data_IF_342048757942
#
_entry.id   IF_342048757942
#
_cell.length_a   1.000
_cell.length_b   1.000
_cell.length_c   1.000
_cell.angle_alpha   90.00
_cell.angle_beta   90.00
_cell.angle_gamma   90.00
#
_symmetry.space_group_name_H-M   'P 1'
#
loop_
_entity.id
_entity.type
_entity.pdbx_description
1 polymer ?
#
# COMPACT_ATOMS: atom_id res chain seq x y z
N UNK A 1 -8.57 -35.48 18.14
CA UNK A 1 -8.63 -33.73 18.81
C UNK A 1 -8.44 -33.43 16.92
N UNK A 2 -7.70 -34.16 16.48
CA UNK A 2 -7.29 -33.66 15.12
C UNK A 2 -8.26 -33.51 13.59
N UNK A 3 -9.33 -34.04 14.13
CA UNK A 3 -10.34 -34.35 12.82
C UNK A 3 -11.50 -33.93 12.69
N UNK A 4 -11.74 -32.48 13.72
CA UNK A 4 -13.41 -31.50 13.52
C UNK A 4 -12.59 -30.56 12.87
N UNK A 5 -11.30 -29.91 12.43
CA UNK A 5 -10.94 -28.78 11.77
C UNK A 5 -11.12 -28.55 9.99
N UNK A 6 -10.90 -30.47 9.64
CA UNK A 6 -11.00 -30.06 7.56
C UNK A 6 -12.28 -30.46 7.19
N UNK A 7 -13.41 -30.64 7.77
CA UNK A 7 -15.17 -30.50 7.11
C UNK A 7 -15.70 -29.29 6.76
N UNK A 8 -14.75 -28.33 6.96
CA UNK A 8 -15.73 -26.99 7.03
C UNK A 8 -15.19 -25.96 5.49
N UNK A 9 -14.30 -26.40 4.78
CA UNK A 9 -13.94 -25.61 3.67
C UNK A 9 -14.47 -25.32 2.28
N UNK A 10 -15.41 -26.72 2.15
CA UNK A 10 -15.76 -26.97 1.09
C UNK A 10 -17.35 -26.43 1.15
N UNK A 11 -17.41 -25.26 0.39
CA UNK A 11 -18.72 -24.99 -0.17
C UNK A 11 -18.61 -23.51 -0.34
N UNK A 12 -18.62 -22.80 -1.91
CA UNK A 12 -19.12 -21.92 -2.30
C UNK A 12 -18.34 -21.81 -3.70
N UNK A 13 -18.56 -22.44 -4.76
CA UNK A 13 -18.22 -21.96 -5.98
C UNK A 13 -19.97 -21.86 -6.71
N UNK A 14 -20.04 -20.82 -6.97
CA UNK A 14 -21.37 -20.72 -7.72
C UNK A 14 -20.90 -20.00 -9.28
N UNK A 15 -21.40 -20.79 -9.93
CA UNK A 15 -21.55 -21.25 -11.62
C UNK A 15 -22.66 -20.94 -12.19
N UNK A 16 -22.39 -19.16 -13.00
CA UNK A 16 -23.21 -18.79 -13.53
C UNK A 16 -23.00 -19.19 -15.13
N UNK A 17 -24.02 -19.96 -15.59
CA UNK A 17 -23.96 -20.27 -16.86
C UNK A 17 -24.66 -19.30 -18.13
N UNK A 18 -23.52 -18.34 -18.65
CA UNK A 18 -23.46 -17.94 -20.00
C UNK A 18 -24.88 -18.59 -21.14
N UNK A 19 -25.83 -17.96 -21.46
CA UNK A 19 -26.67 -18.67 -22.83
C UNK A 19 -26.12 -17.71 -23.65
N UNK A 20 -26.04 -17.80 -24.93
CA UNK A 20 -25.87 -17.13 -25.96
C UNK A 20 -27.13 -17.20 -26.77
N UNK A 21 -27.71 -16.30 -27.73
CA UNK A 21 -28.71 -15.66 -27.92
C UNK A 21 -27.98 -15.15 -29.61
N UNK A 22 -28.36 -15.21 -30.96
CA UNK A 22 -28.35 -15.00 -31.86
C UNK A 22 -29.82 -14.17 -32.32
N UNK A 23 -29.43 -12.69 -32.89
CA UNK A 23 -30.44 -12.42 -32.98
C UNK A 23 -30.27 -11.30 -34.22
N UNK A 24 -30.59 -11.30 -35.40
CA UNK A 24 -30.40 -10.83 -36.40
C UNK A 24 -31.18 -9.30 -36.79
N UNK A 25 -30.36 -7.81 -37.07
CA UNK A 25 -31.52 -6.61 -37.24
C UNK A 25 -32.59 -6.28 -37.88
N UNK A 26 -34.08 -5.86 -37.67
CA UNK A 26 -34.60 -5.54 -38.69
C UNK A 26 -34.56 -4.39 -38.99
N UNK A 27 -34.99 -3.88 -40.54
CA UNK A 27 -35.03 -3.00 -41.31
C UNK A 27 -35.74 -1.51 -40.70
N UNK A 28 -34.98 -0.40 -41.21
CA UNK A 28 -35.52 0.59 -40.44
C UNK A 28 -37.05 0.99 -41.12
N UNK A 29 -37.94 1.29 -40.70
CA UNK A 29 -39.04 2.67 -40.69
C UNK A 29 -38.94 3.65 -40.06
N UNK A 30 -39.46 4.44 -40.76
CA UNK A 30 -39.29 5.71 -40.46
C UNK A 30 -40.98 6.23 -39.86
N UNK A 31 -41.29 6.64 -38.52
CA UNK A 31 -42.36 6.94 -37.99
C UNK A 31 -42.11 8.18 -37.12
N UNK A 32 -43.25 8.73 -37.43
CA UNK A 32 -43.03 10.31 -36.65
C UNK A 32 -43.20 10.18 -35.19
N UNK A 33 -42.77 11.60 -34.42
CA UNK A 33 -42.45 11.56 -33.22
C UNK A 33 -43.90 11.12 -32.15
N UNK A 34 -43.84 10.29 -31.01
CA UNK A 34 -44.76 10.09 -30.39
C UNK A 34 -45.25 11.56 -29.63
N UNK A 35 -46.50 11.94 -29.47
CA UNK A 35 -46.80 13.00 -28.05
C UNK A 35 -46.01 12.84 -27.35
N UNK A 36 -45.84 13.87 -26.59
CA UNK A 36 -45.15 14.15 -25.34
C UNK A 36 -45.94 13.49 -24.18
N UNK A 37 -46.11 12.01 -23.14
CA UNK A 37 -46.03 11.59 -22.51
C UNK A 37 -46.69 12.43 -20.94
N UNK A 38 -47.61 12.17 -20.43
CA UNK A 38 -48.20 13.30 -19.14
C UNK A 38 -46.76 12.88 -18.16
N UNK A 39 -46.22 13.90 -17.02
CA UNK A 39 -45.01 13.50 -15.77
C UNK A 39 -45.75 12.29 -15.42
N UNK A 40 -44.73 11.25 -15.19
CA UNK A 40 -44.61 10.46 -14.29
C UNK A 40 -45.14 10.66 -13.28
N UNK A 41 -45.68 9.82 -12.26
CA UNK A 41 -46.33 9.81 -11.23
C UNK A 41 -44.97 9.55 -10.08
N UNK A 42 -44.39 9.98 -9.23
CA UNK A 42 -43.46 9.96 -8.16
C UNK A 42 -43.38 8.45 -8.15
N UNK A 43 -42.43 7.86 -7.50
CA UNK A 43 -42.38 6.21 -7.04
C UNK A 43 -42.92 6.67 -5.37
N UNK A 44 -43.72 5.44 -5.18
CA UNK A 44 -44.60 5.46 -4.06
C UNK A 44 -43.20 5.60 -2.77
N UNK A 45 -43.09 6.52 -1.61
CA UNK A 45 -42.11 6.38 -0.86
C UNK A 45 -41.72 5.25 -0.28
N UNK A 46 -40.53 4.56 -0.38
CA UNK A 46 -40.03 3.52 0.17
C UNK A 46 -40.23 3.58 1.90
N UNK A 47 -41.10 2.61 1.94
CA UNK A 47 -41.64 2.75 4.02
C UNK A 47 -40.63 2.46 4.39
N UNK A 48 -39.75 2.93 5.23
CA UNK A 48 -38.71 2.23 6.08
C UNK A 48 -39.08 1.85 7.16
N UNK A 49 -38.73 0.27 6.43
CA UNK A 49 -39.20 -0.81 7.80
C UNK A 49 -38.21 -0.52 8.80
N UNK A 50 -38.53 0.20 10.46
CA UNK A 50 -37.66 0.26 11.34
C UNK A 50 -37.78 -1.26 12.03
N UNK A 51 -36.60 -1.94 12.23
CA UNK A 51 -36.41 -3.07 12.56
C UNK A 51 -36.74 -3.26 13.93
N UNK A 52 -37.24 -3.78 14.33
CA UNK A 52 -37.75 -3.59 16.05
C UNK A 52 -36.49 -4.21 16.52
N UNK A 53 -36.31 -3.47 18.28
CA UNK A 53 -35.36 -3.82 19.06
C UNK A 53 -35.32 -4.92 19.18
N UNK A 54 -36.11 -6.49 19.16
CA UNK A 54 -35.47 -7.29 18.92
C UNK A 54 -35.29 -8.02 18.13
N UNK A 55 -35.29 -7.73 17.09
CA UNK A 55 -35.12 -8.37 15.59
C UNK A 55 -33.45 -7.24 15.96
N UNK A 56 -33.09 -6.51 16.31
CA UNK A 56 -31.25 -5.70 16.34
C UNK A 56 -30.41 -6.76 17.35
N UNK A 57 -31.50 -6.93 18.21
CA UNK A 57 -31.06 -7.88 19.55
C UNK A 57 -30.54 -9.45 18.68
N UNK A 58 -31.26 -9.86 18.42
CA UNK A 58 -31.00 -11.22 17.38
C UNK A 58 -29.68 -10.73 16.79
N UNK A 59 -30.11 -10.24 15.37
CA UNK A 59 -28.92 -9.86 14.46
C UNK A 59 -27.86 -9.67 15.24
N UNK A 60 -27.44 -8.59 16.40
CA UNK A 60 -26.52 -8.34 16.97
C UNK A 60 -26.05 -10.02 17.91
N UNK A 61 -27.03 -11.07 18.19
CA UNK A 61 -26.41 -11.87 18.95
C UNK A 61 -25.81 -13.05 17.25
N UNK A 62 -26.32 -13.08 16.12
CA UNK A 62 -25.74 -14.02 15.58
C UNK A 62 -24.54 -13.44 14.55
N UNK A 63 -24.59 -12.33 14.80
CA UNK A 63 -22.76 -11.39 14.44
C UNK A 63 -21.91 -11.87 15.34
N UNK A 64 -22.41 -11.63 16.38
CA UNK A 64 -21.29 -11.92 18.01
C UNK A 64 -21.11 -13.30 18.03
N UNK A 65 -22.17 -14.39 17.81
CA UNK A 65 -21.67 -16.05 17.41
C UNK A 65 -20.68 -16.18 15.95
N UNK A 66 -21.12 -15.60 14.86
CA UNK A 66 -20.20 -15.87 13.95
C UNK A 66 -18.75 -15.37 14.17
N UNK A 67 -18.61 -14.06 14.38
CA UNK A 67 -16.96 -13.25 15.14
C UNK A 67 -16.55 -14.30 16.09
N UNK A 68 -17.08 -15.12 17.29
CA UNK A 68 -16.65 -15.86 17.63
C UNK A 68 -16.32 -17.25 17.18
N UNK A 69 -17.23 -17.46 16.14
CA UNK A 69 -16.56 -18.71 15.06
C UNK A 69 -15.54 -18.09 14.51
N UNK A 70 -15.38 -17.43 13.87
CA UNK A 70 -14.34 -16.75 13.00
C UNK A 70 -12.87 -17.26 13.81
N UNK A 71 -13.06 -16.36 14.93
CA UNK A 71 -12.27 -16.26 16.21
C UNK A 71 -11.84 -17.32 16.20
N UNK A 72 -12.69 -18.99 16.58
CA UNK A 72 -12.10 -20.11 16.66
C UNK A 72 -11.15 -20.67 15.55
N UNK A 73 -11.56 -20.34 14.45
CA UNK A 73 -11.22 -20.71 13.30
C UNK A 73 -9.76 -20.11 12.93
N UNK A 74 -9.66 -18.71 12.85
CA UNK A 74 -8.12 -18.06 12.80
C UNK A 74 -7.35 -18.52 14.00
N UNK A 75 -7.64 -19.15 15.18
CA UNK A 75 -7.13 -19.47 16.17
C UNK A 75 -6.38 -21.20 15.87
N UNK A 76 -6.79 -21.93 14.99
CA UNK A 76 -6.56 -23.20 14.46
C UNK A 76 -6.09 -22.83 13.01
N UNK A 77 -5.39 -22.10 12.47
CA UNK A 77 -4.91 -21.79 11.44
C UNK A 77 -3.52 -21.47 11.45
N UNK A 78 -2.28 -22.38 10.57
CA UNK A 78 -0.75 -22.55 11.12
C UNK A 78 -0.74 -21.62 9.58
N UNK A 79 0.56 -21.25 10.16
CA UNK A 79 1.03 -20.25 8.73
C UNK A 79 1.37 -21.33 7.55
N UNK A 80 1.44 -22.55 7.79
CA UNK A 80 1.49 -22.81 6.30
C UNK A 80 0.48 -22.98 5.63
N UNK A 81 -1.47 -23.63 6.09
CA UNK A 81 -2.14 -23.21 6.17
C UNK A 81 -2.17 -21.76 5.00
N UNK A 82 -2.08 -21.01 5.79
CA UNK A 82 -2.11 -19.16 5.53
C UNK A 82 -1.63 -18.99 4.54
N UNK A 83 -0.27 -19.61 4.05
CA UNK A 83 0.80 -19.15 3.08
C UNK A 83 0.01 -20.00 1.68
N UNK A 84 -0.61 -21.36 1.86
CA UNK A 84 -1.44 -21.91 1.06
C UNK A 84 -2.51 -21.17 0.44
N UNK A 85 -3.22 -20.04 1.19
CA UNK A 85 -4.45 -19.34 0.56
C UNK A 85 -3.65 -17.84 0.20
N UNK A 86 -2.69 -17.27 0.36
CA UNK A 86 -2.22 -15.87 -0.20
C UNK A 86 -1.55 -16.42 -1.60
N UNK A 87 -1.91 -15.55 -2.61
CA UNK A 87 -1.12 -15.81 -3.81
C UNK A 87 -0.17 -15.10 -3.77
N UNK A 88 1.07 -15.76 -4.45
CA UNK A 88 2.47 -15.36 -5.23
C UNK A 88 2.33 -15.03 -6.51
N UNK A 89 2.94 -14.14 -6.75
CA UNK A 89 3.37 -13.69 -7.99
C UNK A 89 4.07 -14.53 -9.13
N UNK A 90 4.41 -15.34 -10.09
CA UNK A 90 4.75 -16.08 -10.72
C UNK A 90 6.01 -15.94 -11.35
N UNK A 91 6.86 -14.80 -10.96
CA UNK A 91 7.38 -14.01 -12.16
C UNK A 91 8.93 -13.71 -10.98
N UNK A 92 10.20 -14.16 -11.27
CA UNK A 92 10.84 -13.49 -10.26
C UNK A 92 11.25 -12.12 -9.73
N UNK A 93 11.19 -12.24 -8.45
CA UNK A 93 11.47 -11.39 -7.67
C UNK A 93 9.25 -10.97 -7.31
N UNK A 94 8.53 -12.03 -7.72
CA UNK A 94 7.57 -11.86 -7.45
C UNK A 94 6.94 -12.22 -5.99
N UNK A 95 6.26 -11.41 -5.15
CA UNK A 95 5.80 -11.28 -4.00
C UNK A 95 4.43 -12.13 -3.58
N UNK A 96 4.35 -12.19 -2.48
CA UNK A 96 3.24 -12.63 -1.20
C UNK A 96 2.12 -10.99 -1.59
N UNK A 97 1.19 -11.40 -2.34
CA UNK A 97 -0.31 -10.28 -2.56
C UNK A 97 -1.16 -10.75 -1.22
N UNK A 98 -1.53 -10.01 -0.44
CA UNK A 98 -2.47 -9.91 0.86
C UNK A 98 -3.22 -8.57 0.84
N UNK A 99 -4.55 -9.14 1.33
CA UNK A 99 -5.51 -7.99 1.20
C UNK A 99 -5.64 -7.69 -0.51
N UNK A 100 -6.16 -8.15 -1.25
CA UNK A 100 -5.97 -7.81 -2.59
C UNK A 100 -5.07 -7.20 -3.68
N UNK A 101 -4.26 -6.35 -2.74
CA UNK A 101 -3.26 -5.60 -3.52
C UNK A 101 -2.08 -5.31 -3.07
N UNK A 102 -1.90 -5.48 -1.45
CA UNK A 102 -0.64 -5.53 -0.64
C UNK A 102 0.24 -6.47 -0.55
N UNK A 103 1.59 -5.86 -1.06
CA UNK A 103 2.79 -6.67 -1.43
C UNK A 103 3.63 -7.02 -0.14
N UNK A 104 4.02 -8.64 0.15
CA UNK A 104 4.27 -8.39 0.87
C UNK A 104 5.71 -9.31 0.27
N UNK A 105 7.13 -8.62 0.63
CA UNK A 105 8.37 -9.62 -0.29
C UNK A 105 8.91 -10.78 -0.31
N UNK A 106 8.70 -11.63 0.93
CA UNK A 106 9.31 -12.39 0.92
C UNK A 106 8.42 -13.41 2.47
N UNK A 107 8.99 -14.90 2.94
CA UNK A 107 8.23 -15.61 3.51
C UNK A 107 8.39 -15.43 5.09
N UNK A 108 9.64 -14.58 5.24
CA UNK A 108 10.06 -13.88 6.49
C UNK A 108 8.86 -12.64 7.02
N UNK A 109 8.61 -12.15 6.15
CA UNK A 109 7.58 -11.41 6.47
C UNK A 109 6.55 -11.14 6.55
N UNK A 110 6.28 -12.24 5.45
CA UNK A 110 4.08 -13.09 5.69
C UNK A 110 4.19 -13.27 6.95
N UNK A 111 4.95 -13.90 7.63
CA UNK A 111 5.12 -14.92 8.81
C UNK A 111 4.66 -13.65 9.84
N UNK A 112 5.39 -13.12 9.97
CA UNK A 112 5.47 -11.45 10.59
C UNK A 112 3.89 -10.63 10.71
N UNK A 113 3.30 -10.76 9.20
CA UNK A 113 2.39 -10.48 8.92
C UNK A 113 1.29 -11.09 9.55
N UNK A 114 1.40 -12.68 9.39
CA UNK A 114 0.55 -13.45 9.83
C UNK A 114 0.55 -14.24 11.44
N UNK A 115 1.55 -13.60 12.40
CA UNK A 115 1.80 -13.39 13.75
C UNK A 115 1.26 -12.51 14.22
N UNK A 116 1.40 -11.30 13.62
CA UNK A 116 0.56 -9.75 13.98
C UNK A 116 -1.14 -9.85 13.77
N UNK A 117 -1.48 -10.02 12.52
CA UNK A 117 -2.74 -9.24 12.23
C UNK A 117 -3.44 -10.62 11.35
N UNK A 118 -3.44 -11.80 11.66
CA UNK A 118 -4.18 -13.28 11.38
C UNK A 118 -4.68 -13.62 12.61
N UNK A 119 -3.59 -13.91 13.17
CA UNK A 119 -3.81 -14.78 14.82
C UNK A 119 -4.41 -13.29 15.78
N UNK A 120 -4.26 -12.20 16.22
CA UNK A 120 -4.73 -11.56 17.07
C UNK A 120 -6.00 -11.04 16.41
N UNK A 121 -7.36 -10.72 17.06
CA UNK A 121 -8.13 -9.38 16.59
C UNK A 121 -7.64 -8.21 17.27
N UNK A 122 -7.60 -6.88 16.75
CA UNK A 122 -7.63 -5.61 17.42
C UNK A 122 -8.21 -4.58 16.75
N UNK A 123 -8.11 -3.79 17.63
CA UNK A 123 -9.33 -2.82 17.31
C UNK A 123 -8.17 -1.35 16.50
N UNK A 124 -8.81 -0.30 15.15
CA UNK A 124 -8.03 0.24 14.83
C UNK A 124 -8.41 1.71 14.72
N UNK A 125 -8.01 2.66 14.07
CA UNK A 125 -8.37 3.69 13.43
C UNK A 125 -7.56 4.19 11.88
N UNK A 126 -7.43 5.27 11.16
CA UNK A 126 -6.90 5.52 9.76
C UNK A 126 -5.41 5.89 9.81
N UNK A 127 -5.12 5.94 8.19
CA UNK A 127 -4.25 4.77 8.11
C UNK A 127 -2.97 5.59 6.87
N UNK A 128 -1.68 6.10 7.76
CA UNK A 128 -0.72 6.39 6.80
C UNK A 128 0.10 4.77 7.23
N UNK A 129 0.73 4.60 6.81
CA UNK A 129 2.05 3.29 6.66
C UNK A 129 2.95 3.32 7.35
N UNK A 130 3.03 2.67 8.84
CA UNK A 130 4.28 2.94 9.49
C UNK A 130 4.81 1.58 9.34
N UNK A 131 6.61 2.14 9.61
CA UNK A 131 7.02 0.78 9.33
C UNK A 131 8.08 1.29 11.26
N UNK A 132 8.01 -0.12 11.67
CA UNK A 132 8.58 0.64 13.07
C UNK A 132 7.97 1.69 14.19
N UNK A 133 7.11 1.99 13.54
CA UNK A 133 5.93 3.68 13.88
C UNK A 133 6.33 4.31 13.84
N UNK A 134 7.20 4.54 12.45
CA UNK A 134 7.75 5.55 11.69
C UNK A 134 6.98 5.87 10.59
N UNK A 135 6.27 6.51 9.82
CA UNK A 135 5.62 7.51 8.60
C UNK A 135 6.54 6.31 7.51
N UNK A 136 5.88 5.66 6.33
CA UNK A 136 6.50 5.07 5.43
C UNK A 136 5.88 6.40 4.40
N UNK A 137 6.75 7.50 3.91
CA UNK A 137 6.36 8.79 3.72
C UNK A 137 7.91 9.00 2.84
N UNK A 138 7.79 9.71 1.95
CA UNK A 138 8.63 10.52 1.26
C UNK A 138 9.48 11.57 1.90
N UNK A 139 10.56 11.65 2.15
CA UNK A 139 11.29 13.00 2.27
C UNK A 139 10.89 13.88 1.80
N UNK A 140 11.59 15.32 2.12
CA UNK A 140 11.11 17.15 1.43
C UNK A 140 11.96 16.56 -0.11
N UNK A 141 13.12 16.10 0.08
CA UNK A 141 14.00 15.77 -1.14
C UNK A 141 13.63 15.28 -2.03
N UNK A 142 13.07 13.90 -1.77
CA UNK A 142 12.65 12.84 -2.74
C UNK A 142 11.10 13.16 -2.92
N UNK A 143 10.07 13.76 -2.11
CA UNK A 143 9.01 14.23 -2.95
C UNK A 143 8.58 14.58 -4.22
N UNK A 144 9.70 15.61 -4.38
CA UNK A 144 9.71 16.53 -5.28
C UNK A 144 10.32 16.24 -6.56
N UNK A 145 10.95 14.43 -6.36
CA UNK A 145 11.41 14.01 -7.39
C UNK A 145 11.14 12.83 -7.70
N UNK A 146 9.84 12.21 -7.85
CA UNK A 146 9.44 10.58 -7.69
C UNK A 146 9.13 10.77 -9.50
N UNK A 147 10.32 10.20 -9.99
CA UNK A 147 10.89 9.72 -11.44
C UNK A 147 10.31 8.86 -11.67
N UNK A 148 9.38 8.75 -13.01
CA UNK A 148 9.31 7.30 -12.93
C UNK A 148 9.52 6.56 -14.78
N UNK A 149 9.37 5.76 -14.96
CA UNK A 149 9.24 5.19 -16.62
C UNK A 149 8.29 4.16 -16.78
N UNK A 150 7.42 4.25 -18.02
CA UNK A 150 6.70 3.14 -18.45
C UNK A 150 7.07 2.44 -19.55
N UNK A 151 6.91 0.88 -19.26
CA UNK A 151 7.64 0.42 -20.02
C UNK A 151 7.00 0.34 -21.36
N UNK A 152 7.51 0.13 -22.13
CA UNK A 152 7.48 0.10 -23.89
C UNK A 152 7.04 -1.59 -23.90
N UNK A 153 7.04 -2.51 -23.16
CA UNK A 153 6.19 -3.52 -22.85
C UNK A 153 4.74 -3.57 -23.26
N UNK A 154 4.64 -2.59 -22.72
CA UNK A 154 2.41 -2.42 -22.77
C UNK A 154 2.61 -2.57 -24.58
N UNK A 155 3.43 -2.62 -25.29
CA UNK A 155 3.03 -2.44 -26.78
C UNK A 155 2.26 -1.28 -27.20
N UNK A 156 0.75 -1.31 -28.15
CA UNK A 156 -0.08 -0.19 -28.57
C UNK A 156 -0.63 0.18 -27.28
N UNK A 157 -0.47 -0.12 -25.97
CA UNK A 157 -1.49 0.42 -24.99
C UNK A 157 -0.16 1.50 -24.49
N UNK A 158 1.04 1.64 -24.28
CA UNK A 158 2.06 2.39 -24.25
C UNK A 158 1.69 3.56 -23.70
N UNK A 159 1.04 4.55 -25.24
CA UNK A 159 0.42 5.64 -24.99
C UNK A 159 -0.29 6.40 -23.88
N UNK A 160 -1.58 5.35 -24.08
CA UNK A 160 -2.75 5.50 -23.35
C UNK A 160 -2.26 5.34 -21.81
N UNK A 161 -1.20 4.16 -21.47
CA UNK A 161 -0.84 3.91 -19.71
C UNK A 161 -0.27 5.68 -19.63
N UNK A 162 0.53 6.12 -20.34
CA UNK A 162 1.32 6.73 -20.24
C UNK A 162 0.20 8.24 -20.15
N UNK A 163 -0.39 8.21 -20.98
CA UNK A 163 -1.71 9.18 -20.43
C UNK A 163 -2.55 9.19 -19.15
N UNK A 164 -2.82 7.76 -19.06
CA UNK A 164 -3.58 7.81 -17.81
C UNK A 164 -2.69 7.77 -16.11
N UNK A 165 -1.20 7.74 -16.78
CA UNK A 165 -0.76 7.72 -15.50
C UNK A 165 -0.04 9.58 -15.04
N UNK A 166 -0.39 10.37 -16.09
CA UNK A 166 -0.25 11.50 -16.16
C UNK A 166 -1.76 12.18 -15.83
N UNK A 167 -2.39 11.37 -16.12
CA UNK A 167 -3.73 11.89 -15.30
C UNK A 167 -3.93 11.67 -14.13
N UNK A 168 -3.56 10.76 -13.48
CA UNK A 168 -3.48 9.92 -12.01
C UNK A 168 -2.59 10.92 -11.15
N UNK A 169 -1.14 10.98 -11.45
CA UNK A 169 -0.48 12.17 -11.10
C UNK A 169 -1.07 13.00 -10.76
N UNK A 170 -1.40 14.41 -11.70
CA UNK A 170 -1.62 15.60 -11.35
C UNK A 170 -3.01 15.98 -10.77
N UNK A 171 -3.75 14.79 -10.08
CA UNK A 171 -4.62 14.68 -9.66
C UNK A 171 -4.28 14.89 -8.13
N UNK A 172 -3.46 14.29 -7.69
CA UNK A 172 -2.56 14.77 -6.70
C UNK A 172 -1.38 15.31 -6.34
N UNK A 173 -1.06 16.20 -7.46
CA UNK A 173 0.09 17.16 -7.52
C UNK A 173 -1.09 18.70 -7.49
N UNK A 174 -2.05 18.60 -7.95
CA UNK A 174 -2.85 19.95 -7.70
C UNK A 174 -3.36 20.16 -5.99
N UNK A 175 -3.02 19.20 -5.27
CA UNK A 175 -3.23 19.52 -3.83
C UNK A 175 -2.20 19.02 -2.96
N UNK A 176 -1.46 18.57 -3.26
CA UNK A 176 0.23 18.03 -2.73
C UNK A 176 1.16 18.77 -3.45
N UNK A 177 2.38 18.99 -2.20
CA UNK A 177 3.60 19.60 -2.93
C UNK A 177 4.50 18.24 -3.38
N UNK A 178 3.89 17.09 -3.85
CA UNK A 178 4.76 16.13 -4.48
C UNK A 178 5.32 16.38 -6.33
N UNK A 179 5.88 15.84 -6.72
CA UNK A 179 6.49 16.06 -7.79
C UNK A 179 6.47 14.44 -8.77
N UNK A 180 5.82 14.15 -10.02
CA UNK A 180 5.88 13.11 -10.20
C UNK A 180 6.28 13.45 -11.99
N UNK A 181 7.21 12.70 -12.06
CA UNK A 181 8.11 12.80 -13.56
C UNK A 181 8.31 12.01 -14.20
N UNK A 182 7.87 11.87 -15.37
CA UNK A 182 7.76 10.67 -16.48
C UNK A 182 9.17 11.08 -17.20
N UNK A 183 10.15 10.04 -16.83
CA UNK A 183 11.24 9.77 -17.56
C UNK A 183 11.13 9.21 -18.83
N UNK A 184 11.34 9.78 -19.79
CA UNK A 184 10.61 9.04 -21.04
C UNK A 184 12.05 8.46 -21.82
N UNK A 185 12.82 8.86 -21.38
CA UNK A 185 13.84 8.50 -21.98
C UNK A 185 14.74 7.45 -21.12
N UNK A 186 13.82 6.65 -20.41
CA UNK A 186 14.25 5.02 -19.65
C UNK A 186 12.61 4.28 -20.24
N UNK A 187 12.02 4.44 -20.68
CA UNK A 187 10.80 3.87 -20.96
C UNK A 187 11.18 2.27 -21.64
N UNK A 188 12.55 2.63 -22.31
CA UNK A 188 13.32 1.22 -23.09
C UNK A 188 14.09 0.37 -22.17
N UNK A 189 14.06 0.34 -21.41
CA UNK A 189 14.97 0.00 -20.10
C UNK A 189 14.47 -0.26 -18.59
N UNK A 190 12.91 0.25 -19.03
CA UNK A 190 12.08 0.18 -17.72
C UNK A 190 12.06 -1.03 -16.97
N UNK A 191 12.64 -0.97 -16.00
CA UNK A 191 12.45 -2.46 -15.19
C UNK A 191 12.87 -2.30 -13.51
N UNK A 192 12.68 -3.14 -12.99
CA UNK A 192 13.09 -3.14 -11.18
C UNK A 192 14.78 -2.83 -11.23
N UNK A 193 15.70 -3.18 -12.64
CA UNK A 193 16.61 -2.65 -12.27
C UNK A 193 17.00 -1.72 -12.80
N UNK A 194 16.52 -0.58 -13.01
CA UNK A 194 16.89 0.73 -13.60
C UNK A 194 16.67 1.41 -12.32
N UNK A 195 17.93 1.97 -11.95
CA UNK A 195 18.27 2.85 -10.89
C UNK A 195 17.91 5.04 -11.34
N UNK A 196 17.87 4.57 -12.43
CA UNK A 196 18.02 6.04 -13.18
C UNK A 196 16.04 6.68 -12.53
N UNK A 197 15.54 6.17 -12.71
CA UNK A 197 13.94 6.37 -11.70
C UNK A 197 13.43 6.03 -10.73
N UNK A 198 13.11 6.31 -10.10
CA UNK A 198 12.50 5.93 -8.45
C UNK A 198 11.94 4.96 -8.88
N UNK A 199 10.25 4.37 -9.36
CA UNK A 199 9.83 3.67 -9.63
C UNK A 199 9.68 3.30 -11.18
N UNK A 200 9.44 1.50 -11.25
CA UNK A 200 8.71 1.28 -12.85
C UNK A 200 7.30 1.40 -13.00
N UNK A 201 7.07 1.42 -14.16
CA UNK A 201 5.12 0.83 -14.34
C UNK A 201 5.58 -0.44 -15.51
N UNK A 202 4.46 -1.24 -15.34
CA UNK A 202 4.76 -2.50 -15.90
C UNK A 202 3.53 -3.07 -16.20
N UNK A 203 3.42 -3.87 -17.09
CA UNK A 203 2.40 -5.13 -17.45
C UNK A 203 2.69 -5.88 -17.00
N UNK A 204 1.56 -7.10 -16.78
CA UNK A 204 1.57 -7.97 -15.96
C UNK A 204 0.55 -9.15 -16.15
N UNK A 205 0.33 -10.22 -16.69
CA UNK A 205 -0.97 -10.94 -16.79
C UNK A 205 -0.99 -12.56 -15.81
N UNK A 206 -1.65 -11.63 -14.23
CA UNK A 206 -1.66 -12.81 -13.18
C UNK A 206 -2.99 -13.21 -13.13
N UNK A 207 -3.68 -12.05 -13.36
CA UNK A 207 -5.72 -12.06 -12.83
C UNK A 207 -6.07 -12.45 -11.46
N UNK A 208 -4.88 -12.07 -10.39
CA UNK A 208 -5.22 -11.46 -9.18
C UNK A 208 -5.84 -10.00 -8.40
N UNK A 209 -5.00 -9.49 -9.27
CA UNK A 209 -5.47 -7.88 -8.88
C UNK A 209 -5.66 -7.06 -10.65
N UNK A 210 -6.09 -5.92 -10.55
CA UNK A 210 -6.01 -5.07 -11.71
C UNK A 210 -4.93 -4.54 -12.15
N UNK A 211 -4.41 -3.72 -10.83
CA UNK A 211 -2.92 -3.25 -10.52
C UNK A 211 -2.47 -3.68 -8.94
N UNK A 212 -1.47 -3.14 -8.52
CA UNK A 212 -0.87 -2.78 -7.32
C UNK A 212 0.83 -2.00 -7.61
N UNK A 213 0.73 -1.21 -6.66
CA UNK A 213 2.00 -0.58 -6.05
C UNK A 213 2.83 -0.76 -5.02
N UNK A 214 3.65 -0.14 -4.30
CA UNK A 214 4.52 -0.47 -3.87
C UNK A 214 4.61 0.70 -2.46
N UNK A 215 5.52 0.58 -1.26
CA UNK A 215 5.31 1.22 -0.07
C UNK A 215 6.56 2.04 0.04
N UNK A 216 6.74 3.84 0.28
CA UNK A 216 7.74 4.17 0.08
C UNK A 216 9.11 3.78 0.61
N UNK A 217 9.01 2.77 1.74
CA UNK A 217 10.24 2.28 2.56
C UNK A 217 10.80 1.11 1.53
N UNK A 218 9.92 0.97 0.76
CA UNK A 218 10.70 -0.49 0.23
C UNK A 218 11.44 -0.06 -1.10
N UNK A 219 12.67 -0.85 -1.36
CA UNK A 219 14.30 -0.86 -2.23
C UNK A 219 13.48 -0.43 -3.58
N UNK A 220 14.38 0.25 -4.24
CA UNK A 220 14.47 0.60 -6.05
C UNK A 220 13.62 -1.04 -6.50
N UNK A 221 14.48 -2.08 -6.31
CA UNK A 221 13.66 -3.51 -7.19
C UNK A 221 12.86 -3.34 -6.66
N UNK A 222 11.97 -3.25 -5.79
CA UNK A 222 10.62 -3.59 -5.46
C UNK A 222 9.57 -2.60 -5.94
N UNK A 223 10.41 -1.24 -6.16
CA UNK A 223 9.47 0.13 -6.35
C UNK A 223 9.05 -0.11 -7.94
N UNK A 224 7.60 -0.57 -7.98
CA UNK A 224 6.96 -0.79 -9.04
C UNK A 224 5.48 -1.19 -9.12
N UNK A 225 5.14 0.00 -10.10
CA UNK A 225 2.99 -0.22 -10.31
C UNK A 225 3.36 -1.08 -11.37
N UNK A 226 2.17 -2.19 -11.14
CA UNK A 226 2.10 -3.12 -12.06
C UNK A 226 0.77 -3.05 -12.30
N UNK A 227 0.50 -3.11 -13.80
CA UNK A 227 -1.19 -3.15 -13.94
C UNK A 227 -1.60 -4.24 -14.99
N UNK A 228 -2.03 -4.99 -14.43
CA UNK A 228 -2.71 -6.54 -15.29
C UNK A 228 -3.45 -6.10 -16.33
N UNK A 229 -3.23 -7.19 -17.73
CA UNK A 229 -4.03 -7.18 -18.30
C UNK A 229 -5.49 -7.25 -18.15
N UNK A 230 -5.87 -7.48 -17.32
CA UNK A 230 -7.42 -7.67 -17.21
C UNK A 230 -7.99 -6.02 -17.19
N UNK A 231 -7.02 -4.79 -16.69
CA UNK A 231 -7.75 -3.70 -15.85
C UNK A 231 -7.73 -2.61 -17.50
N UNK A 232 -7.70 -3.27 -18.70
CA UNK A 232 -7.64 -2.62 -20.17
C UNK A 232 -8.88 -3.58 -20.69
N UNK A 233 -9.45 -4.29 -20.11
CA UNK A 233 -11.03 -5.09 -20.43
C UNK A 233 -11.69 -4.44 -19.41
N UNK A 234 -11.72 -3.51 -18.74
CA UNK A 234 -13.02 -2.77 -18.41
C UNK A 234 -13.89 -2.01 -19.22
N UNK A 235 -15.02 -2.31 -18.88
CA UNK A 235 -16.56 -1.63 -20.14
C UNK A 235 -16.02 0.05 -19.88
N UNK A 236 -16.38 0.38 -20.84
CA UNK A 236 -16.10 2.23 -20.97
C UNK A 236 -16.78 2.49 -20.07
N UNK A 237 -18.05 2.26 -19.84
CA UNK A 237 -19.59 2.49 -19.69
C UNK A 237 -19.58 2.50 -17.91
N UNK A 238 -18.65 1.90 -17.08
CA UNK A 238 -18.49 1.37 -15.93
C UNK A 238 -17.55 2.52 -15.38
N UNK A 239 -17.76 2.82 -14.11
CA UNK A 239 -17.15 3.91 -13.37
C UNK A 239 -15.46 3.41 -12.90
N UNK A 240 -15.33 1.78 -12.93
CA UNK A 240 -13.97 1.72 -12.48
C UNK A 240 -13.48 1.65 -13.95
N UNK A 241 -12.08 2.69 -13.69
CA UNK A 241 -11.92 2.71 -15.42
C UNK A 241 -10.17 2.98 -14.44
N UNK A 242 -9.39 2.75 -15.69
CA UNK A 242 -7.64 2.74 -15.09
C UNK A 242 -7.44 4.01 -14.58
N UNK A 243 -7.41 4.86 -14.95
CA UNK A 243 -7.33 6.30 -14.29
C UNK A 243 -7.86 6.62 -12.86
N UNK A 244 -8.72 5.71 -12.32
CA UNK A 244 -8.86 5.57 -10.71
C UNK A 244 -8.25 4.37 -10.42
N UNK A 245 -8.21 3.39 -10.52
CA UNK A 245 -7.35 2.10 -10.12
C UNK A 245 -5.65 2.99 -10.27
N UNK A 246 -4.79 3.89 -11.45
CA UNK A 246 -4.03 4.56 -10.79
C UNK A 246 -3.87 5.74 -9.68
N UNK A 247 -4.76 5.93 -9.48
CA UNK A 247 -4.65 7.17 -8.55
C UNK A 247 -5.10 6.39 -6.95
N UNK A 248 -5.72 5.60 -6.80
CA UNK A 248 -5.51 4.36 -5.91
C UNK A 248 -3.94 3.86 -5.75
N UNK A 249 -3.31 3.17 -6.73
CA UNK A 249 -2.30 2.53 -6.30
C UNK A 249 -0.95 3.99 -6.32
N UNK A 250 -0.83 5.10 -6.75
CA UNK A 250 -0.22 5.93 -6.20
C UNK A 250 -0.55 6.70 -4.76
N UNK A 251 -1.63 6.54 -4.58
CA UNK A 251 -1.73 6.41 -2.78
C UNK A 251 -0.86 5.63 -2.11
N UNK A 252 -1.01 4.49 -2.38
CA UNK A 252 0.32 3.82 -2.34
C UNK A 252 1.60 3.98 -2.20
N UNK A 253 2.06 4.71 -3.37
CA UNK A 253 3.58 4.86 -3.51
C UNK A 253 3.75 6.39 -3.07
N UNK A 254 2.57 7.19 -2.01
CA UNK A 254 2.79 8.30 -0.98
C UNK A 254 2.56 7.45 0.26
N UNK A 255 2.37 6.41 0.77
CA UNK A 255 2.46 5.64 1.88
C UNK A 255 1.14 5.55 2.52
N UNK A 256 -0.01 5.80 1.29
CA UNK A 256 -1.42 5.64 2.36
C UNK A 256 -2.03 4.35 2.26
N UNK A 257 -2.44 3.50 2.90
CA UNK A 257 -3.06 2.27 3.47
C UNK A 257 -4.68 2.47 3.11
N UNK A 258 -4.89 1.42 2.50
CA UNK A 258 -6.74 1.18 2.91
C UNK A 258 -7.54 1.77 3.53
N UNK A 259 -8.24 2.64 3.25
CA UNK A 259 -8.77 3.20 4.58
C UNK A 259 -10.11 1.80 4.76
N UNK A 260 -10.61 0.96 4.49
CA UNK A 260 -11.59 -0.20 4.87
C UNK A 260 -10.68 -0.83 5.63
N UNK A 261 -9.32 -1.31 5.90
CA UNK A 261 -8.47 -2.17 7.07
C UNK A 261 -9.21 -0.94 8.61
N UNK A 262 -9.86 0.18 8.54
CA UNK A 262 -10.61 0.90 9.72
C UNK A 262 -11.30 -0.26 10.42
N UNK A 263 -11.49 -0.02 11.80
CA UNK A 263 -12.63 -0.96 12.40
C UNK A 263 -14.16 -0.16 11.92
N UNK A 264 -13.70 0.83 11.54
CA UNK A 264 -15.17 2.45 11.30
C UNK A 264 -15.82 1.63 9.90
N UNK A 265 -14.86 0.87 9.27
CA UNK A 265 -15.24 -0.24 7.98
C UNK A 265 -16.15 -1.48 8.41
N UNK A 266 -16.28 -1.86 9.57
CA UNK A 266 -16.65 -3.38 10.20
C UNK A 266 -16.58 -4.43 9.02
N UNK A 267 -15.87 -4.55 8.48
CA UNK A 267 -15.15 -5.19 7.53
C UNK A 267 -14.05 -5.01 6.69
N UNK A 268 -13.58 -6.50 6.11
CA UNK A 268 -12.01 -5.94 5.79
C UNK A 268 -10.57 -5.38 6.49
N UNK A 269 -10.63 -5.99 7.40
CA UNK A 269 -9.77 -5.84 8.25
C UNK A 269 -8.30 -6.02 7.96
N UNK A 270 -7.04 -5.25 7.92
CA UNK A 270 -6.50 -5.53 7.07
C UNK A 270 -5.21 -6.08 8.60
N UNK A 271 -4.07 -4.85 8.92
CA UNK A 271 -3.52 -4.84 10.09
C UNK A 271 -3.27 -3.62 10.43
N UNK A 272 -2.60 -3.62 11.65
CA UNK A 272 -2.29 -2.34 12.48
C UNK A 272 -1.15 -1.24 12.68
N UNK A 273 -0.21 -2.06 11.14
CA UNK A 273 0.74 -0.98 11.00
C UNK A 273 0.45 -0.04 10.29
N UNK A 274 -0.52 1.10 11.00
CA UNK A 274 -0.69 2.27 10.12
C UNK A 274 -1.23 3.36 11.79
N UNK A 275 -0.73 4.62 11.36
CA UNK A 275 -1.62 5.78 12.18
C UNK A 275 -2.34 6.89 11.49
N UNK A 276 -3.29 7.37 12.18
CA UNK A 276 -4.25 8.13 11.35
C UNK A 276 -4.35 9.56 10.68
N UNK A 277 -4.36 9.98 9.65
CA UNK A 277 -4.73 11.40 9.58
C UNK A 277 -5.73 12.03 9.46
N UNK A 278 -6.92 11.30 9.03
CA UNK A 278 -8.44 12.01 9.08
C UNK A 278 -9.28 11.46 9.92
N UNK A 279 -10.36 11.30 10.21
CA UNK A 279 -11.74 10.67 10.53
C UNK A 279 -12.07 9.64 9.19
N UNK A 280 -12.50 8.46 9.62
CA UNK A 280 -12.88 7.55 8.45
C UNK A 280 -13.59 8.18 7.57
N UNK A 281 -13.62 7.66 6.21
CA UNK A 281 -13.58 8.10 4.90
C UNK A 281 -14.32 6.89 4.13
N UNK A 282 -15.71 6.57 3.98
CA UNK A 282 -16.07 5.14 3.34
C UNK A 282 -16.28 5.95 2.00
N UNK A 283 -15.88 7.04 1.67
CA UNK A 283 -15.51 7.27 0.19
C UNK A 283 -14.08 7.69 -0.36
N UNK A 284 -13.40 7.60 0.63
CA UNK A 284 -11.83 7.79 0.27
C UNK A 284 -11.43 7.17 -1.26
N UNK A 285 -10.31 7.12 -1.74
CA UNK A 285 -9.88 6.64 -2.59
C UNK A 285 -8.87 5.42 -2.95
N UNK A 286 -8.61 5.53 -1.45
CA UNK A 286 -8.01 4.22 -0.68
C UNK A 286 -9.79 3.24 -0.09
N UNK A 287 -10.18 3.51 -0.23
CA UNK A 287 -11.53 2.22 0.18
C UNK A 287 -11.71 1.74 -1.04
N UNK A 288 -11.82 0.53 -0.63
CA UNK A 288 -12.62 -0.48 -1.60
C UNK A 288 -14.31 -0.48 -1.41
N UNK A 289 -14.84 -0.45 -2.47
CA UNK A 289 -17.02 -0.09 -1.86
C UNK A 289 -17.39 -1.51 -1.50
N UNK A 290 -16.64 -2.76 -1.84
CA UNK A 290 -17.02 -3.88 -1.51
C UNK A 290 -17.04 -4.27 0.04
N UNK A 291 -16.16 -3.92 0.74
CA UNK A 291 -15.20 -3.22 2.12
C UNK A 291 -16.18 -2.96 2.72
N UNK A 292 -17.52 -2.26 2.63
CA UNK A 292 -18.68 -1.29 3.46
C UNK A 292 -18.34 -0.08 3.20
N UNK A 293 -17.59 0.37 1.95
CA UNK A 293 -17.60 1.55 1.30
C UNK A 293 -18.91 2.06 1.03
N UNK A 294 -18.61 3.66 0.95
CA UNK A 294 -20.09 4.37 -0.03
C UNK A 294 -19.09 5.20 -1.13
N UNK A 295 -18.30 4.52 -1.41
CA UNK A 295 -17.84 4.91 -2.71
C UNK A 295 -18.52 4.60 -3.77
N UNK A 296 -18.19 4.93 -5.38
CA UNK A 296 -18.80 4.33 -6.27
C UNK A 296 -17.80 3.39 -7.88
N UNK A 297 -16.54 3.36 -7.00
CA UNK A 297 -15.52 2.99 -7.56
C UNK A 297 -15.21 3.78 -9.39
N UNK A 298 -15.11 5.18 -8.60
CA UNK A 298 -14.85 6.13 -9.45
C UNK A 298 -13.09 6.40 -8.76
N UNK A 299 -12.97 6.37 -7.48
CA UNK A 299 -11.38 6.32 -6.99
C UNK A 299 -11.38 7.36 -7.62
N UNK A 300 -12.44 8.87 -6.95
CA UNK A 300 -11.85 10.19 -6.80
C UNK A 300 -11.08 10.66 -5.62
N UNK A 301 -10.47 11.33 -5.76
CA UNK A 301 -10.10 11.65 -4.12
C UNK A 301 -11.06 12.39 -3.72
N UNK A 302 -11.53 12.49 -2.27
CA UNK A 302 -12.21 13.15 -1.59
C UNK A 302 -11.46 14.34 -0.67
N UNK A 303 -12.76 15.24 -0.42
CA UNK A 303 -11.54 16.24 0.26
C UNK A 303 -10.87 15.98 1.44
N UNK A 304 -11.38 14.64 2.30
CA UNK A 304 -10.51 13.86 3.35
C UNK A 304 -8.95 13.55 2.86
N UNK A 305 -9.18 12.52 1.47
CA UNK A 305 -8.11 12.61 0.65
C UNK A 305 -6.82 13.66 0.28
N UNK A 306 -7.20 14.71 0.30
CA UNK A 306 -6.75 15.66 -0.54
C UNK A 306 -6.42 16.89 0.68
N UNK A 307 -7.03 16.92 1.70
CA UNK A 307 -6.19 17.62 3.07
C UNK A 307 -5.22 16.71 3.85
N UNK A 308 -5.76 15.52 3.99
CA UNK A 308 -4.30 14.09 4.39
C UNK A 308 -3.33 14.44 3.71
N UNK A 309 -2.94 14.45 2.40
CA UNK A 309 -2.07 14.25 1.53
C UNK A 309 -1.16 15.59 1.63
N UNK A 310 -2.15 16.81 1.43
CA UNK A 310 -1.59 17.81 1.68
C UNK A 310 -1.06 18.55 3.03
N UNK A 311 -1.74 17.87 4.22
CA UNK A 311 -1.13 17.71 5.52
C UNK A 311 0.08 16.70 5.95
N UNK A 312 0.36 15.97 5.06
CA UNK A 312 1.40 14.95 4.84
C UNK A 312 2.64 15.46 4.29
N UNK A 313 2.23 16.15 3.03
CA UNK A 313 3.60 16.70 2.42
C UNK A 313 4.06 18.07 2.13
N UNK A 314 3.08 18.60 2.46
CA UNK A 314 2.64 20.02 2.41
C UNK A 314 1.65 20.47 1.35
N UNK A 315 1.05 21.42 1.46
CA UNK A 315 -0.36 22.28 0.08
C UNK A 315 0.91 22.22 -1.39
N UNK A 316 0.08 21.61 -2.50
CA UNK A 316 0.43 22.70 -3.71
C UNK A 316 0.52 24.15 -3.52
N UNK A 317 0.73 24.98 -4.58
CA UNK A 317 0.31 26.20 -4.67
C UNK A 317 -1.08 26.43 -4.83
N UNK A 318 -1.62 27.15 -4.35
CA UNK A 318 -3.10 27.21 -4.49
C UNK A 318 -3.95 26.53 -3.77
N UNK A 319 -3.24 25.40 -3.08
CA UNK A 319 -4.12 24.52 -2.18
C UNK A 319 -4.33 25.07 -0.96
N UNK A 320 -5.29 25.05 -0.01
CA UNK A 320 -5.36 25.50 1.22
C UNK A 320 -6.07 24.39 1.87
N UNK A 321 -5.25 23.71 3.34
CA UNK A 321 -5.83 23.26 3.66
C UNK A 321 -6.64 23.37 4.80
N UNK A 322 -7.61 22.96 4.66
CA UNK A 322 -8.37 22.66 5.94
C UNK A 322 -8.39 21.76 7.42
N UNK A 323 -8.17 22.66 8.06
CA UNK A 323 -7.75 21.73 9.52
C UNK A 323 -8.64 21.09 10.62
N UNK A 324 -9.85 21.30 9.54
CA UNK A 324 -10.85 20.49 10.42
C UNK A 324 -10.97 19.26 9.61
N UNK A 325 -10.78 19.34 8.67
CA UNK A 325 -10.03 17.73 8.09
C UNK A 325 -9.65 16.86 8.07
N UNK A 326 -8.46 17.62 9.03
CA UNK A 326 -7.25 16.04 9.47
C UNK A 326 -7.52 16.48 11.17
N UNK A 327 -6.73 15.37 11.58
CA UNK A 327 -6.65 14.82 13.01
C UNK A 327 -5.37 14.74 13.68
N UNK A 328 -4.43 15.50 12.72
CA UNK A 328 -2.87 15.49 13.27
C UNK A 328 -2.28 17.10 12.56
N UNK A 329 -1.71 17.46 13.54
CA UNK A 329 -0.61 18.59 13.00
C UNK A 329 -0.32 18.42 11.74
N UNK A 330 -0.50 19.44 11.12
CA UNK A 330 0.05 19.45 9.32
C UNK A 330 1.64 19.66 9.51
N UNK A 331 2.17 18.94 9.19
CA UNK A 331 3.63 19.78 9.10
C UNK A 331 3.68 21.13 8.73
N UNK A 332 3.87 21.99 8.99
CA UNK A 332 4.08 22.92 9.12
C UNK A 332 5.50 23.29 8.26
N UNK A 333 5.71 23.97 7.64
CA UNK A 333 6.77 24.29 6.38
C UNK A 333 7.93 23.72 7.43
N UNK A 334 8.85 22.81 7.07
CA UNK A 334 9.96 22.57 7.68
C UNK A 334 10.85 23.44 7.63
N UNK A 335 11.13 23.95 8.75
CA UNK A 335 12.60 24.88 8.68
C UNK A 335 13.46 24.21 7.78
N UNK A 336 14.20 24.67 6.69
CA UNK A 336 15.10 24.48 6.17
C UNK A 336 16.15 23.29 6.50
N UNK A 337 16.50 22.13 6.09
CA UNK A 337 17.02 21.21 7.07
C UNK A 337 18.34 22.08 7.53
N UNK A 338 18.79 21.52 8.64
CA UNK A 338 20.04 21.99 9.06
C UNK A 338 21.31 21.62 7.75
N UNK A 339 21.72 23.11 7.65
CA UNK A 339 22.59 23.16 6.36
C UNK A 339 24.30 22.11 6.95
N UNK A 340 23.94 20.68 7.43
CA UNK A 340 24.97 19.75 7.52
C UNK A 340 25.39 19.44 6.07
N UNK A 341 26.98 19.15 5.64
CA UNK A 341 27.56 18.56 4.39
C UNK A 341 27.12 16.91 5.28
N UNK A 342 26.55 16.11 4.40
CA UNK A 342 26.30 14.63 4.39
C UNK A 342 27.81 14.17 4.84
N UNK A 343 27.39 13.25 5.95
CA UNK A 343 28.97 12.26 6.16
C UNK A 343 28.60 10.59 5.77
N UNK A 344 29.52 10.22 4.95
CA UNK A 344 29.01 8.83 4.79
C UNK A 344 30.08 8.06 5.43
N UNK A 345 29.54 7.00 6.52
CA UNK A 345 30.91 6.24 7.02
C UNK A 345 30.62 4.79 6.37
N UNK A 346 31.42 3.94 6.45
CA UNK A 346 30.98 2.66 5.39
C UNK A 346 32.29 1.62 6.35
N UNK A 347 31.63 0.19 6.47
CA UNK A 347 32.38 -0.75 7.54
C UNK A 347 32.83 -2.13 6.88
N UNK A 348 33.74 -2.01 6.20
CA UNK A 348 33.84 -3.64 4.64
C UNK A 348 34.25 -4.49 5.36
N UNK A 349 33.82 -5.61 4.89
CA UNK A 349 33.90 -6.94 5.09
C UNK A 349 33.93 -7.50 6.56
N UNK A 350 32.52 -6.90 7.04
CA UNK A 350 32.22 -7.11 8.29
C UNK A 350 31.56 -8.78 7.92
N UNK A 351 31.53 -9.51 9.22
CA UNK A 351 30.83 -10.39 9.17
C UNK A 351 29.71 -10.85 10.81
N UNK A 352 28.59 -11.58 10.79
CA UNK A 352 27.98 -11.61 11.74
C UNK A 352 27.03 -13.57 11.68
N UNK A 353 27.58 -14.19 12.42
CA UNK A 353 27.16 -15.47 12.86
C UNK A 353 25.82 -15.44 13.31
N UNK A 354 25.31 -16.82 12.52
CA UNK A 354 23.81 -16.80 13.08
C UNK A 354 23.30 -16.42 14.61
N UNK A 355 22.40 -15.90 14.59
CA UNK A 355 21.54 -15.10 15.70
C UNK A 355 22.57 -14.55 16.65
N UNK A 356 23.97 -14.27 16.29
CA UNK A 356 24.71 -12.94 16.59
C UNK A 356 24.09 -11.91 16.05
N UNK A 357 24.89 -10.47 17.09
CA UNK A 357 24.08 -9.21 16.51
C UNK A 357 25.62 -8.51 16.89
N UNK A 358 26.11 -7.34 15.77
CA UNK A 358 26.29 -6.69 16.07
C UNK A 358 26.51 -5.13 15.66
N UNK A 359 26.78 -4.10 16.43
CA UNK A 359 25.92 -2.44 16.70
C UNK A 359 27.41 -1.95 16.27
N UNK A 360 26.55 -0.68 15.91
CA UNK A 360 27.22 0.50 15.68
C UNK A 360 26.50 1.89 15.98
N UNK A 361 27.61 2.98 15.93
CA UNK A 361 26.89 4.05 16.67
C UNK A 361 27.60 3.88 18.14
N UNK A 362 26.93 5.30 18.64
CA UNK A 362 26.14 6.23 18.23
C UNK A 362 26.34 7.26 16.99
N UNK A 363 26.17 7.23 16.09
CA UNK A 363 25.99 8.37 15.49
C UNK A 363 25.43 9.89 15.78
N UNK A 364 25.65 10.91 14.90
CA UNK A 364 25.16 12.19 15.66
C UNK A 364 24.45 12.53 14.18
N UNK A 365 22.68 12.25 14.39
CA UNK A 365 22.47 12.98 13.22
C UNK A 365 20.88 14.75 13.66
N UNK A 366 20.70 15.26 12.34
CA UNK A 366 20.04 16.27 12.19
C UNK A 366 18.86 15.99 12.28
N UNK A 367 17.90 16.29 13.05
CA UNK A 367 16.44 15.95 13.01
C UNK A 367 15.91 16.57 11.53
N UNK A 368 14.90 16.31 10.90
CA UNK A 368 14.37 16.70 9.54
C UNK A 368 14.95 16.39 8.25
N UNK A 369 16.74 15.52 8.34
CA UNK A 369 17.37 15.33 7.52
C UNK A 369 17.58 14.43 7.16
N UNK A 370 17.93 13.37 5.69
CA UNK A 370 17.57 12.17 5.23
C UNK A 370 18.96 11.31 6.26
N UNK A 371 18.62 10.24 6.47
CA UNK A 371 18.98 8.67 6.63
C UNK A 371 19.37 7.87 5.74
N UNK A 372 20.45 7.54 5.55
CA UNK A 372 20.32 6.08 4.68
C UNK A 372 21.47 5.19 4.73
N UNK A 373 20.64 4.20 5.93
CA UNK A 373 21.69 3.11 5.74
C UNK A 373 21.68 1.43 5.27
N UNK A 374 22.46 1.23 5.17
CA UNK A 374 22.63 0.08 3.66
C UNK A 374 23.47 -1.19 4.03
N UNK A 375 22.98 -2.75 4.02
CA UNK A 375 23.54 -3.24 3.93
C UNK A 375 24.23 -4.20 2.49
N UNK A 376 25.05 -4.73 2.14
CA UNK A 376 25.52 -5.23 0.80
C UNK A 376 26.40 -6.05 1.30
N UNK A 377 26.34 -7.41 0.71
CA UNK A 377 27.41 -8.80 0.36
C UNK A 377 27.30 -9.76 -1.03
N UNK A 378 27.89 -10.36 -1.17
CA UNK A 378 27.81 -12.10 -1.59
C UNK A 378 26.70 -12.08 -1.71
N UNK A 379 25.77 -11.66 -2.73
CA UNK A 379 24.06 -12.97 -2.95
C UNK A 379 24.25 -14.20 -2.22
N UNK A 380 25.74 -14.76 -2.41
CA UNK A 380 25.97 -16.39 -2.24
C UNK A 380 25.62 -16.73 -0.47
N UNK A 381 26.09 -15.82 0.57
CA UNK A 381 26.47 -15.74 1.59
C UNK A 381 25.26 -15.00 2.87
N UNK A 382 24.55 -15.96 3.30
CA UNK A 382 24.05 -15.64 4.79
C UNK A 382 22.78 -15.03 4.39
N UNK A 383 22.45 -14.57 5.43
CA UNK A 383 21.02 -13.42 5.83
C UNK A 383 21.44 -12.70 6.97
N UNK A 384 22.16 -11.49 6.94
CA UNK A 384 22.04 -10.90 7.82
C UNK A 384 21.12 -9.73 7.44
N UNK A 385 20.41 -9.88 8.51
CA UNK A 385 19.58 -8.80 9.20
C UNK A 385 19.65 -6.93 9.54
N UNK A 386 19.65 -5.79 8.98
CA UNK A 386 19.50 -4.56 9.46
C UNK A 386 18.34 -4.20 10.40
N UNK A 387 19.00 -3.58 11.28
CA UNK A 387 18.12 -2.89 12.65
C UNK A 387 18.41 -1.33 12.45
N UNK A 388 17.77 -0.46 12.67
CA UNK A 388 18.16 1.07 12.87
C UNK A 388 17.10 1.55 13.89
N UNK A 389 17.63 2.28 14.63
CA UNK A 389 17.15 3.08 15.90
C UNK A 389 17.66 3.91 16.23
N UNK A 390 16.82 5.42 16.77
CA UNK A 390 16.96 6.90 17.24
C UNK A 390 17.14 6.77 18.97
N UNK A 391 18.04 6.99 19.13
CA UNK A 391 18.67 7.89 20.41
C UNK A 391 18.76 6.64 21.35
N UNK A 392 18.73 5.28 20.97
CA UNK A 392 18.78 3.87 21.70
C UNK A 392 19.22 2.40 20.89
N UNK A 393 20.05 1.67 21.06
CA UNK A 393 20.49 0.60 20.70
C UNK A 393 19.42 -0.01 20.25
N UNK A 394 19.09 -0.32 18.86
CA UNK A 394 18.09 -1.14 18.48
C UNK A 394 18.32 -3.07 19.18
N UNK A 395 17.05 -3.58 18.87
CA UNK A 395 16.77 -4.66 19.33
C UNK A 395 16.37 -5.51 18.19
N UNK A 396 15.83 -6.93 18.66
CA UNK A 396 14.72 -7.81 17.71
C UNK A 396 13.76 -7.36 17.38
N UNK A 397 13.34 -6.86 18.68
CA UNK A 397 11.91 -6.22 19.49
C UNK A 397 11.44 -5.08 18.92
N UNK A 398 12.79 -4.29 18.71
CA UNK A 398 12.17 -2.50 19.10
C UNK A 398 13.82 -2.10 17.93
N UNK A 399 12.81 -1.64 17.34
CA UNK A 399 13.59 -0.96 16.00
C UNK A 399 12.62 0.50 15.78
N UNK A 400 13.63 1.36 14.78
CA UNK A 400 12.27 2.06 14.01
C UNK A 400 12.31 1.84 12.41
N UNK A 401 13.69 1.15 12.11
CA UNK A 401 13.64 0.81 10.10
C UNK A 401 13.79 -0.72 10.77
N UNK A 402 13.67 -1.41 10.21
CA UNK A 402 14.48 -3.07 9.78
C UNK A 402 13.56 -3.60 8.45
N UNK A 403 14.35 -3.80 7.18
CA UNK A 403 13.84 -4.52 6.19
C UNK A 403 13.24 -5.60 6.29
N UNK A 404 14.10 -6.59 6.80
CA UNK A 404 13.63 -8.24 6.98
C UNK A 404 13.58 -8.88 6.00
N UNK A 405 14.20 -8.46 4.24
CA UNK A 405 14.30 -9.52 3.33
C UNK A 405 14.76 -10.60 3.15
N UNK A 406 15.36 -11.53 2.61
CA UNK A 406 15.63 -12.39 2.32
C UNK A 406 17.62 -11.96 1.86
N UNK A 407 18.48 -12.40 2.31
CA UNK A 407 19.82 -12.39 1.66
C UNK A 407 20.34 -11.08 2.81
N UNK A 408 21.65 -10.45 1.63
CA UNK A 408 22.33 -9.79 2.66
C UNK A 408 22.45 -8.17 2.09
N UNK A 409 21.09 -8.00 1.81
CA UNK A 409 20.85 -6.61 0.57
C UNK A 409 19.78 -6.27 1.33
N UNK A 410 20.05 -5.15 2.29
CA UNK A 410 19.38 -4.47 3.37
C UNK A 410 19.36 -2.99 3.30
N UNK A 411 18.50 -1.93 2.74
CA UNK A 411 18.49 -0.45 3.55
C UNK A 411 17.42 -0.05 4.14
N UNK A 412 17.56 1.01 4.92
CA UNK A 412 16.49 2.12 5.59
C UNK A 412 17.11 3.07 4.82
N UNK A 413 16.33 3.74 4.22
CA UNK A 413 16.42 5.35 3.66
C UNK A 413 14.90 5.77 4.32
N UNK A 414 15.49 6.95 5.85
CA UNK A 414 14.49 7.47 6.42
C UNK A 414 14.67 8.62 6.71
N UNK A 415 14.05 9.53 7.11
CA UNK A 415 14.17 10.87 7.55
C UNK A 415 14.12 10.77 8.98
N UNK A 416 14.98 11.59 9.71
CA UNK A 416 15.88 11.95 10.70
C UNK A 416 14.46 12.43 11.70
N UNK A 417 13.06 12.11 12.83
CA UNK A 417 12.36 12.58 12.88
C UNK A 417 12.54 13.67 13.89
N UNK A 418 11.93 14.39 13.95
CA UNK A 418 11.82 15.58 15.05
C UNK A 418 12.43 15.25 16.42
N UNK A 419 13.54 15.86 17.24
CA UNK A 419 13.39 15.60 18.70
C UNK A 419 14.49 14.71 18.52
N UNK A 420 15.25 13.80 17.43
CA UNK A 420 15.81 12.61 17.35
C UNK A 420 17.38 13.52 17.56
N UNK A 421 18.63 13.18 18.22
CA UNK A 421 20.01 13.74 17.78
C UNK A 421 20.73 12.10 17.62
N UNK A 422 20.56 11.25 17.82
CA UNK A 422 21.55 9.84 17.86
C UNK A 422 20.72 9.14 16.90
N UNK A 423 21.71 8.08 16.20
CA UNK A 423 21.24 6.76 15.45
C UNK A 423 22.04 5.67 15.60
N UNK A 424 21.79 4.37 16.03
CA UNK A 424 22.33 3.41 15.70
C UNK A 424 21.45 2.63 15.19
N UNK A 425 22.95 1.69 14.73
CA UNK A 425 22.79 0.57 13.80
C UNK A 425 22.88 -0.99 14.61
N UNK A 426 22.17 -2.25 14.06
CA UNK A 426 22.30 -3.07 14.42
C UNK A 426 22.67 -4.53 13.17
N UNK A 427 23.25 -5.22 13.12
CA UNK A 427 22.75 -6.09 12.09
C UNK A 427 23.17 -7.49 13.57
N UNK A 428 22.33 -8.44 12.74
CA UNK A 428 22.02 -9.38 12.87
C UNK A 428 22.16 -10.53 12.19
N UNK A 429 22.67 -11.83 12.29
CA UNK A 429 22.99 -12.77 11.03
C UNK A 429 21.41 -13.66 11.46
N UNK A 430 20.14 -13.58 10.82
CA UNK A 430 19.45 -14.65 10.62
C UNK A 430 19.82 -15.98 9.81
N UNK A 431 20.65 -15.87 9.34
CA UNK A 431 21.40 -16.81 8.68
C UNK A 431 22.90 -16.21 8.96
N UNK A 432 24.39 -16.82 8.95
CA UNK A 432 25.73 -16.53 9.06
C UNK A 432 25.92 -15.59 7.85
N UNK A 433 26.62 -14.58 7.50
CA UNK A 433 26.69 -13.76 6.73
C UNK A 433 28.10 -12.95 6.88
N UNK A 434 28.51 -12.23 5.66
CA UNK A 434 29.44 -11.40 5.28
C UNK A 434 28.44 -10.08 4.43
N UNK A 435 28.99 -8.68 4.98
CA UNK A 435 27.89 -7.66 4.77
C UNK A 435 29.25 -6.38 4.43
N UNK A 436 29.02 -5.36 3.89
CA UNK A 436 29.14 -4.06 3.87
C UNK A 436 28.40 -3.29 4.28
N UNK A 437 28.49 -2.33 5.45
CA UNK A 437 27.85 -1.51 6.26
C UNK A 437 27.79 0.44 5.64
N UNK A 438 27.12 0.79 5.09
CA UNK A 438 27.21 1.96 4.97
C UNK A 438 26.30 3.03 5.31
N UNK A 439 26.71 4.33 6.53
CA UNK A 439 25.92 4.85 6.85
C UNK A 439 26.13 6.09 6.21
N UNK A 440 24.99 6.91 5.73
CA UNK A 440 25.14 8.36 5.00
C UNK A 440 23.64 9.27 6.04
N UNK A 441 24.56 10.54 6.23
CA UNK A 441 24.00 10.62 7.87
C UNK A 441 23.98 12.34 7.56
N UNK A 442 23.25 13.68 8.10
CA UNK A 442 23.42 14.81 8.44
C UNK A 442 24.17 14.88 10.10
N UNK A 443 25.04 15.08 10.35
CA UNK A 443 25.20 15.29 11.83
C UNK A 443 24.56 16.72 12.39
#
# INVERSE_FOLDING_TARGET
MRSLCLSACLLFLVVASSACGNGQPPASSTTPPPAAAPPATPPPAIERIQATPEAIAKAREELQAQADRDRRMRACLTFDDFVATVYREPFEGGKYIVNGDTPIANKKQLLEFFEKNVKPPQAARLILATVGGLDAKWNQQQKTKLSYCVSNTFGSRHDAVVQQMANATGEWEKVTAVDFTHDTSQDAACGPSNEAVVFDVRPVNVGDYLARAFFPNEPRPARNVLIDESSFALPPDEKLQLVGILRHELGHTLGFRHEHTRPESGTCFEDNDWRPLTSYDAFSVMHYPQCNGQGDWSLILTDKDKNASACLYGPATGFTVDPTMVSVPCATNPTPPPSGAPNTQSFTAQSVAKGAQKSYGPFAVAAGTPLDVAINGPSATGDPDLYVRFDSQPSVTSYDCRPYLDGPVEACSVTVPANKTRVFVMVRGYAQGTYDLRITHVP
#
